data_IF_333789702537
#
_entry.id   IF_333789702537
#
_cell.length_a   1.000
_cell.length_b   1.000
_cell.length_c   1.000
_cell.angle_alpha   90.00
_cell.angle_beta   90.00
_cell.angle_gamma   90.00
#
_symmetry.space_group_name_H-M   'P 1'
#
loop_
_entity.id
_entity.type
_entity.pdbx_description
1 polymer ?
#
# COMPACT_ATOMS: atom_id res chain seq x y z
N UNK A 1 1.00 -19.83 -8.89
CA UNK A 1 2.25 -19.97 -8.27
C UNK A 1 3.13 -18.53 -8.74
N UNK A 2 3.63 -18.37 -9.67
CA UNK A 2 4.04 -16.67 -10.08
C UNK A 2 3.52 -15.45 -9.47
N UNK A 3 2.01 -15.42 -9.53
CA UNK A 3 1.52 -14.26 -8.64
C UNK A 3 1.68 -14.10 -7.37
N UNK A 4 1.24 -15.56 -6.31
CA UNK A 4 1.58 -15.31 -4.76
C UNK A 4 3.48 -14.89 -4.49
N UNK A 5 4.45 -15.07 -5.76
CA UNK A 5 5.70 -14.77 -5.68
C UNK A 5 5.92 -13.50 -5.93
N UNK A 6 5.44 -12.95 -6.98
CA UNK A 6 5.54 -11.32 -7.21
C UNK A 6 5.42 -10.47 -5.96
N UNK A 7 3.39 -11.25 -5.31
CA UNK A 7 3.52 -10.29 -4.29
C UNK A 7 4.06 -9.69 -3.08
N UNK A 8 4.43 -11.18 -3.02
CA UNK A 8 5.47 -10.89 -1.80
C UNK A 8 6.64 -10.30 -2.00
N UNK A 9 7.47 -10.45 -3.31
CA UNK A 9 8.32 -9.70 -3.40
C UNK A 9 8.46 -8.47 -3.30
N UNK A 10 6.80 -7.89 -3.91
CA UNK A 10 6.06 -6.20 -3.74
C UNK A 10 6.26 -5.97 -2.19
N UNK A 11 5.67 -6.72 -1.60
CA UNK A 11 5.36 -6.14 -0.28
C UNK A 11 6.27 -6.20 0.56
N UNK A 12 7.24 -6.96 -0.03
CA UNK A 12 9.07 -6.56 1.01
C UNK A 12 9.37 -6.00 0.56
N UNK A 13 9.93 -5.59 -0.80
CA UNK A 13 9.80 -3.99 -0.92
C UNK A 13 9.35 -3.20 -0.39
N UNK A 14 7.81 -3.00 -0.31
CA UNK A 14 7.06 -1.75 0.26
C UNK A 14 7.66 -1.62 1.59
N UNK A 15 7.63 -2.86 2.68
CA UNK A 15 7.40 -2.67 3.62
C UNK A 15 8.89 -1.77 4.49
N UNK A 16 9.91 -2.62 3.53
CA UNK A 16 11.25 -2.39 3.38
C UNK A 16 11.25 -0.62 3.80
N UNK A 17 10.63 -0.25 2.14
CA UNK A 17 10.82 1.01 1.95
C UNK A 17 10.18 1.92 2.78
N UNK A 18 9.25 1.56 3.48
CA UNK A 18 8.28 2.27 4.58
C UNK A 18 9.02 2.33 6.08
N UNK A 19 9.52 0.72 6.44
CA UNK A 19 10.56 0.88 7.38
C UNK A 19 11.76 1.91 7.47
N UNK A 20 11.96 1.61 6.73
CA UNK A 20 13.33 2.62 6.66
C UNK A 20 13.41 4.43 6.06
N UNK A 21 12.41 4.72 5.14
CA UNK A 21 11.88 6.02 4.89
C UNK A 21 11.08 6.77 6.00
N UNK A 22 10.66 6.15 6.35
CA UNK A 22 9.62 6.77 7.30
C UNK A 22 9.82 6.31 8.94
N UNK A 23 11.09 6.70 8.96
CA UNK A 23 11.43 6.16 10.68
C UNK A 23 11.16 7.64 11.54
N UNK A 24 11.29 8.60 10.50
CA UNK A 24 10.91 10.21 11.60
C UNK A 24 9.58 10.35 12.17
N UNK A 25 9.10 10.75 12.91
CA UNK A 25 7.45 10.90 13.34
C UNK A 25 7.47 12.34 12.78
N UNK A 26 8.53 12.82 12.94
CA UNK A 26 8.30 14.87 12.34
C UNK A 26 8.57 15.04 10.92
N UNK A 27 8.84 14.13 9.89
CA UNK A 27 8.76 14.44 8.42
C UNK A 27 7.98 13.49 8.28
N UNK A 28 7.16 12.41 9.11
CA UNK A 28 6.43 11.52 8.29
C UNK A 28 4.88 12.17 7.08
N UNK A 29 4.57 13.02 7.61
CA UNK A 29 3.74 13.74 7.33
C UNK A 29 4.02 14.36 5.54
N UNK A 30 5.32 15.43 5.49
CA UNK A 30 6.12 15.83 4.35
C UNK A 30 6.24 14.37 3.09
N UNK A 31 7.07 13.61 4.13
CA UNK A 31 7.31 12.12 3.47
C UNK A 31 5.99 11.89 2.60
N UNK A 32 4.69 11.64 3.49
CA UNK A 32 3.84 11.01 3.14
C UNK A 32 3.17 12.05 1.63
N UNK A 33 3.00 13.25 1.73
CA UNK A 33 2.91 13.49 0.85
C UNK A 33 3.67 13.20 -0.65
N UNK A 34 4.40 13.73 -0.21
CA UNK A 34 6.18 13.13 -1.50
C UNK A 34 5.55 11.86 -1.61
N UNK A 35 5.68 10.57 -1.42
CA UNK A 35 4.79 9.61 -1.51
C UNK A 35 3.54 8.98 -2.64
N UNK A 36 2.64 10.31 -1.55
CA UNK A 36 1.14 10.11 -2.34
C UNK A 36 0.95 10.86 -3.88
N UNK A 37 1.87 11.97 -3.74
CA UNK A 37 2.26 12.65 -5.14
C UNK A 37 2.73 11.37 -6.36
N UNK A 38 3.87 10.63 -5.83
CA UNK A 38 4.72 9.40 -6.81
C UNK A 38 3.25 8.40 -7.21
N UNK A 39 2.73 8.04 -6.22
CA UNK A 39 1.79 7.11 -6.33
C UNK A 39 0.32 7.65 -7.20
N UNK A 40 0.54 9.13 -7.08
CA UNK A 40 -0.88 9.26 -7.93
C UNK A 40 -0.39 9.59 -9.08
N UNK A 41 0.82 9.70 -9.30
CA UNK A 41 1.26 9.84 -11.00
C UNK A 41 1.34 8.50 -11.19
N UNK A 42 2.32 7.32 -10.71
CA UNK A 42 2.04 6.30 -11.24
C UNK A 42 1.35 5.35 -11.49
N UNK A 43 -0.14 6.12 -10.44
CA UNK A 43 -1.31 5.14 -10.87
C UNK A 43 -2.10 5.81 -12.01
N UNK A 44 -1.94 6.84 -12.03
CA UNK A 44 -2.35 7.64 -13.86
C UNK A 44 -1.76 7.17 -15.01
N UNK A 45 -0.53 6.94 -14.64
CA UNK A 45 -0.05 5.99 -16.17
C UNK A 45 -0.17 4.78 -16.09
N UNK A 46 -0.14 4.05 -15.03
CA UNK A 46 -0.53 2.29 -15.23
C UNK A 46 -2.02 2.48 -15.44
N UNK A 47 -3.21 3.26 -15.05
CA UNK A 47 -4.39 3.13 -15.52
C UNK A 47 -4.67 3.98 -16.91
N UNK A 48 -4.08 5.38 -17.37
CA UNK A 48 -4.11 5.33 -18.88
C UNK A 48 -3.51 3.94 -19.65
N UNK A 49 -3.03 2.80 -19.20
CA UNK A 49 -2.30 1.84 -20.09
C UNK A 49 -2.79 0.75 -20.11
N UNK A 50 -3.65 0.03 -18.96
CA UNK A 50 -3.71 -1.06 -18.34
C UNK A 50 -5.20 -1.03 -17.95
N UNK A 51 -5.60 0.02 -17.08
CA UNK A 51 -7.54 -0.38 -16.88
C UNK A 51 -8.65 0.24 -17.99
N UNK A 52 -9.87 -0.43 -17.52
CA UNK A 52 -10.83 0.42 -18.75
C UNK A 52 -11.58 1.56 -18.40
N UNK A 53 -11.26 1.64 -16.84
CA UNK A 53 -11.22 3.65 -16.37
C UNK A 53 -10.79 3.60 -15.86
N UNK A 54 -10.06 4.78 -16.74
CA UNK A 54 -8.62 6.12 -15.42
C UNK A 54 -9.16 6.42 -14.11
N UNK A 55 -10.16 6.15 -14.15
CA UNK A 55 -10.69 7.01 -12.55
C UNK A 55 -10.32 5.89 -11.88
N UNK A 56 -11.06 4.51 -11.87
CA UNK A 56 -11.07 3.08 -11.06
C UNK A 56 -9.86 2.99 -11.02
N UNK A 57 -8.89 2.66 -12.09
CA UNK A 57 -7.77 2.38 -11.51
C UNK A 57 -6.67 3.48 -10.43
N UNK A 58 -7.35 4.61 -10.75
CA UNK A 58 -6.75 5.70 -10.18
C UNK A 58 -6.90 5.51 -8.58
N UNK A 59 -8.40 5.49 -8.40
CA UNK A 59 -8.77 4.91 -7.17
C UNK A 59 -8.03 3.90 -6.56
N UNK A 60 -8.27 3.02 -7.09
CA UNK A 60 -8.12 1.35 -6.42
C UNK A 60 -6.22 1.33 -6.22
N UNK A 61 -5.57 1.87 -7.20
CA UNK A 61 -3.99 2.15 -6.97
C UNK A 61 -3.71 2.98 -5.90
N UNK A 62 -4.18 4.06 -5.77
CA UNK A 62 -3.83 5.25 -5.01
C UNK A 62 -4.45 4.97 -3.23
N UNK A 63 -6.16 4.67 -3.57
CA UNK A 63 -6.92 3.92 -2.37
C UNK A 63 -5.56 2.70 -1.70
N UNK A 64 -5.41 1.86 -2.47
CA UNK A 64 -4.66 0.65 -1.82
C UNK A 64 -3.04 0.93 -1.24
N UNK A 65 -2.43 1.84 -1.99
CA UNK A 65 -0.96 2.16 -0.77
C UNK A 65 -1.47 2.92 0.22
N UNK A 66 -2.27 4.09 -0.28
CA UNK A 66 -2.38 4.60 0.97
C UNK A 66 -2.87 4.12 2.38
N UNK A 67 -3.84 3.11 2.12
CA UNK A 67 -4.02 2.14 3.08
C UNK A 67 -2.93 0.99 3.60
N UNK A 68 -2.33 0.55 2.76
CA UNK A 68 -0.42 -0.02 3.87
C UNK A 68 0.08 1.10 4.44
N UNK A 69 0.04 2.28 3.82
CA UNK A 69 0.76 3.28 4.71
C UNK A 69 0.04 3.70 5.91
N UNK A 70 -0.74 3.33 5.82
CA UNK A 70 -2.39 3.23 7.14
C UNK A 70 -1.58 2.58 8.20
N UNK A 71 -1.48 1.32 7.48
CA UNK A 71 -1.07 0.11 8.27
C UNK A 71 0.78 0.28 9.03
N UNK A 72 1.09 0.52 8.21
CA UNK A 72 2.56 1.36 8.41
C UNK A 72 2.96 1.84 10.10
N UNK A 73 1.83 3.40 9.88
CA UNK A 73 1.43 4.59 11.32
C UNK A 73 0.88 3.28 12.29
N UNK A 74 0.31 3.00 11.76
CA UNK A 74 -0.42 2.15 12.87
C UNK A 74 0.79 1.27 13.52
N UNK A 75 1.52 -0.28 12.95
CA UNK A 75 2.56 -1.04 13.19
C UNK A 75 3.48 -0.17 14.42
N UNK A 76 4.13 0.88 13.69
CA UNK A 76 4.81 1.93 14.14
C UNK A 76 4.18 2.62 15.41
N UNK A 77 3.20 3.60 15.32
CA UNK A 77 2.90 4.66 16.43
C UNK A 77 2.01 4.01 17.51
N UNK A 78 0.97 3.29 17.17
CA UNK A 78 -0.08 2.76 17.73
C UNK A 78 0.73 1.11 18.64
N UNK A 79 1.09 0.19 17.66
CA UNK A 79 1.50 -0.63 18.14
C UNK A 79 3.23 -0.75 18.49
N UNK A 80 3.68 0.15 18.35
CA UNK A 80 5.22 0.61 18.69
C UNK A 80 6.21 -0.94 18.26
N UNK A 81 5.49 -1.58 16.93
CA UNK A 81 6.81 -2.49 16.42
C UNK A 81 7.78 -1.92 15.82
N UNK A 82 8.49 -1.72 16.62
CA UNK A 82 9.83 -1.00 16.19
C UNK A 82 11.20 -1.87 16.14
N UNK A 83 11.29 -3.35 15.75
CA UNK A 83 12.31 -4.08 15.94
C UNK A 83 11.57 -4.82 14.28
N UNK A 84 12.73 -4.37 13.23
CA UNK A 84 12.28 -5.16 11.94
C UNK A 84 12.24 -6.17 11.71
N UNK A 85 12.25 -7.54 12.09
CA UNK A 85 11.56 -8.87 11.87
C UNK A 85 10.08 -8.60 12.43
N UNK A 86 9.74 -8.62 13.60
CA UNK A 86 8.50 -8.27 14.02
C UNK A 86 7.44 -7.12 13.21
N UNK A 87 8.62 -5.78 12.58
CA UNK A 87 7.42 -5.62 11.67
C UNK A 87 7.20 -5.75 10.31
N UNK A 88 8.01 -6.47 10.06
CA UNK A 88 8.03 -7.21 8.42
C UNK A 88 6.89 -8.01 8.68
N UNK A 89 6.72 -8.85 9.65
CA UNK A 89 5.65 -10.14 9.65
C UNK A 89 4.43 -9.61 10.12
N UNK A 90 4.47 -8.77 10.43
CA UNK A 90 2.60 -7.58 11.17
C UNK A 90 2.38 -7.32 9.71
N UNK A 91 3.32 -6.79 9.14
CA UNK A 91 2.99 -5.83 8.12
C UNK A 91 2.43 -6.70 6.92
N UNK A 92 2.97 -8.13 6.66
CA UNK A 92 2.73 -8.93 6.01
C UNK A 92 1.43 -9.32 6.36
N UNK A 93 1.20 -9.98 7.67
CA UNK A 93 -0.34 -9.99 7.51
C UNK A 93 -1.37 -9.13 7.50
N UNK A 94 -1.02 -7.89 7.87
CA UNK A 94 -1.74 -6.86 7.98
C UNK A 94 -2.11 -6.68 6.50
N UNK A 95 -0.73 -6.17 5.43
CA UNK A 95 -1.52 -6.26 4.09
C UNK A 95 -2.07 -7.14 3.16
N UNK A 96 -1.80 -8.76 3.38
CA UNK A 96 -2.59 -9.69 2.96
C UNK A 96 -3.79 -9.57 3.08
N UNK A 97 -4.51 -8.94 4.80
CA UNK A 97 -6.10 -8.60 5.18
C UNK A 97 -6.53 -7.97 4.18
N UNK A 98 -5.75 -6.07 3.98
CA UNK A 98 -6.15 -5.46 3.62
C UNK A 98 -6.22 -5.57 1.76
N UNK A 99 -5.55 -6.62 1.26
CA UNK A 99 -5.35 -6.88 -0.16
C UNK A 99 -7.06 -7.56 -0.50
N UNK A 100 -6.64 -8.44 0.60
CA UNK A 100 -8.11 -9.22 0.18
C UNK A 100 -9.78 -8.91 0.53
N UNK A 101 -9.47 -7.75 1.30
CA UNK A 101 -10.90 -6.61 1.73
C UNK A 101 -11.15 -5.45 0.61
N UNK A 102 -10.02 -5.20 0.68
CA UNK A 102 -9.92 -3.99 -0.36
C UNK A 102 -10.31 -4.50 -1.96
N UNK A 103 -9.66 -5.56 -3.03
CA UNK A 103 -10.08 -5.97 -3.54
C UNK A 103 -11.77 -6.19 -3.51
N UNK A 104 -12.54 -7.02 -2.68
CA UNK A 104 -14.09 -7.20 -2.27
C UNK A 104 -14.55 -5.84 -2.11
N UNK A 105 -14.00 -4.53 -1.64
CA UNK A 105 -14.37 -3.53 -2.05
C UNK A 105 -14.53 -2.59 -3.04
N UNK A 106 -13.09 -3.03 -3.74
CA UNK A 106 -13.42 -2.42 -5.21
C UNK A 106 -14.62 -2.92 -6.00
N UNK A 107 -14.45 -4.29 -5.83
CA UNK A 107 -15.97 -4.67 -6.92
C UNK A 107 -16.99 -4.42 -6.19
N UNK A 108 -17.15 -4.59 -5.33
CA UNK A 108 -18.77 -3.69 -4.79
C UNK A 108 -19.02 -2.23 -5.33
N UNK A 109 -17.87 -1.23 -4.89
CA UNK A 109 -17.88 -0.20 -5.14
C UNK A 109 -17.88 0.37 -7.21
N UNK A 110 -17.32 -0.55 -7.68
CA UNK A 110 -17.42 -0.13 -9.42
C UNK A 110 -18.41 -1.44 -10.10
N UNK A 111 -18.93 -2.23 -9.09
CA UNK A 111 -19.84 -3.18 -9.90
C UNK A 111 -19.68 -4.14 -10.87
N UNK A 112 -18.22 -5.05 -10.34
CA UNK A 112 -17.36 -5.87 -11.30
C UNK A 112 -18.97 -7.06 -11.64
N UNK A 113 -19.50 -7.20 -12.37
CA UNK A 113 -20.00 -8.42 -12.84
C UNK A 113 -19.35 -9.70 -12.63
#
# INVERSE_FOLDING_TARGET
MPGLLIYLIVMFAIANFYYYVFKNPSKIFKLFILFFILISIISLVVSLNYSASVLEGFITLTGYYTLLFGIHLLLRKVFKINKYPFYIIAFFLASFLITVFFAALMQDIFNYS
#
